data_IF_134798717035
#
_entry.id   IF_134798717035
#
_cell.length_a   1.000
_cell.length_b   1.000
_cell.length_c   1.000
_cell.angle_alpha   90.00
_cell.angle_beta   90.00
_cell.angle_gamma   90.00
#
_symmetry.space_group_name_H-M   'P 1'
#
loop_
_entity.id
_entity.type
_entity.pdbx_description
1 polymer ?
#
# COMPACT_ATOMS: atom_id res chain seq x y z
N UNK A 1 72.11 -10.96 -6.11
CA UNK A 1 70.41 -11.63 -5.95
C UNK A 1 69.71 -11.35 -4.73
N UNK A 2 68.91 -10.79 -4.63
CA UNK A 2 67.53 -10.77 -4.55
C UNK A 2 66.29 -9.81 -4.90
N UNK A 3 65.30 -10.27 -4.82
CA UNK A 3 64.00 -9.63 -5.18
C UNK A 3 63.28 -10.01 -4.28
N UNK A 4 62.37 -8.65 -4.54
CA UNK A 4 61.07 -8.26 -3.33
C UNK A 4 60.00 -7.11 -3.78
N UNK A 5 59.31 -7.36 -5.00
CA UNK A 5 58.64 -6.35 -5.40
C UNK A 5 57.61 -6.02 -4.34
N UNK A 6 56.92 -4.84 -4.08
CA UNK A 6 55.91 -4.46 -3.38
C UNK A 6 54.86 -5.41 -4.20
N UNK A 7 54.32 -6.39 -3.02
CA UNK A 7 52.32 -6.73 -3.37
C UNK A 7 51.41 -5.18 -3.14
N UNK A 8 51.19 -5.23 -4.58
CA UNK A 8 49.88 -4.22 -4.55
C UNK A 8 48.81 -5.32 -4.67
N UNK A 9 48.09 -5.13 -3.01
CA UNK A 9 46.94 -5.35 -2.62
C UNK A 9 46.33 -4.47 -3.47
N UNK A 10 46.07 -4.96 -4.68
CA UNK A 10 44.67 -4.77 -5.08
C UNK A 10 43.15 -4.59 -4.27
N UNK A 11 42.78 -3.56 -3.94
CA UNK A 11 41.29 -3.34 -3.53
C UNK A 11 40.60 -4.23 -3.69
N UNK A 12 40.90 -5.50 -4.03
CA UNK A 12 39.54 -5.73 -4.48
C UNK A 12 38.23 -5.38 -3.15
N UNK A 13 37.44 -4.67 -3.91
CA UNK A 13 36.42 -3.99 -3.00
C UNK A 13 35.48 -3.57 -3.71
N UNK A 14 34.42 -4.24 -4.97
CA UNK A 14 33.13 -4.57 -4.48
C UNK A 14 32.59 -5.39 -4.88
N UNK A 15 32.51 -6.85 -3.97
CA UNK A 15 31.20 -7.44 -4.12
C UNK A 15 30.57 -6.85 -4.91
N UNK A 16 29.87 -7.65 -6.57
CA UNK A 16 28.83 -7.53 -7.26
C UNK A 16 27.60 -7.56 -5.99
N UNK A 17 27.29 -6.46 -5.59
CA UNK A 17 26.16 -6.83 -4.69
C UNK A 17 24.70 -6.91 -5.62
N UNK A 18 24.19 -8.09 -5.72
CA UNK A 18 23.22 -8.36 -6.91
C UNK A 18 22.49 -6.72 -6.70
N UNK A 19 21.98 -6.07 -7.82
CA UNK A 19 21.37 -5.11 -7.87
C UNK A 19 19.79 -5.44 -7.32
N UNK A 20 19.41 -5.70 -6.09
CA UNK A 20 18.22 -5.64 -5.80
C UNK A 20 17.22 -4.43 -6.56
N UNK A 21 16.62 -4.40 -7.75
CA UNK A 21 16.55 -4.20 -9.03
C UNK A 21 16.57 -5.59 -10.06
N UNK A 22 14.96 -4.95 -10.99
CA UNK A 22 14.87 -5.50 -12.19
C UNK A 22 15.02 -4.68 -13.36
N UNK A 23 15.54 -5.41 -14.44
CA UNK A 23 15.20 -4.42 -15.81
C UNK A 23 14.04 -4.69 -16.21
N UNK A 24 13.34 -3.56 -17.14
CA UNK A 24 12.44 -4.19 -17.71
C UNK A 24 12.13 -5.10 -18.98
N UNK A 25 13.09 -5.90 -18.94
CA UNK A 25 13.07 -7.28 -20.21
C UNK A 25 13.18 -8.04 -18.97
N UNK A 26 13.79 -8.52 -18.42
CA UNK A 26 14.08 -9.53 -16.71
C UNK A 26 12.40 -9.52 -16.68
N UNK A 27 11.63 -8.52 -15.72
CA UNK A 27 10.66 -8.02 -15.56
C UNK A 27 9.14 -8.96 -16.46
N UNK A 28 9.61 -8.58 -18.16
CA UNK A 28 8.74 -9.20 -18.90
C UNK A 28 8.91 -10.39 -19.17
N UNK A 29 10.10 -10.89 -19.24
CA UNK A 29 10.50 -12.27 -19.27
C UNK A 29 9.95 -13.38 -17.98
N UNK A 30 9.95 -12.54 -16.96
CA UNK A 30 9.13 -13.11 -15.59
C UNK A 30 8.03 -13.76 -16.05
N UNK A 31 8.00 -15.34 -15.85
CA UNK A 31 6.58 -15.90 -15.96
C UNK A 31 5.66 -15.35 -14.96
N UNK A 32 5.09 -14.21 -14.85
CA UNK A 32 4.26 -13.67 -13.74
C UNK A 32 3.07 -14.16 -14.44
N UNK A 33 2.00 -14.14 -13.13
CA UNK A 33 0.56 -14.12 -14.05
C UNK A 33 -0.13 -12.87 -14.29
N UNK A 34 -0.42 -13.11 -15.25
CA UNK A 34 -0.84 -12.01 -16.39
C UNK A 34 -2.19 -11.28 -15.86
N UNK A 35 -2.42 -10.32 -15.53
CA UNK A 35 -3.81 -9.88 -14.88
C UNK A 35 -5.13 -10.54 -16.07
N UNK A 36 -6.26 -11.00 -15.71
CA UNK A 36 -6.87 -11.24 -16.26
C UNK A 36 -8.09 -9.48 -17.14
N UNK A 37 -8.27 -8.57 -16.60
CA UNK A 37 -8.57 -7.37 -16.51
C UNK A 37 -7.70 -6.29 -15.70
N UNK A 38 -6.60 -5.86 -15.90
CA UNK A 38 -5.97 -4.76 -15.68
C UNK A 38 -6.68 -3.03 -15.79
N UNK A 39 -7.42 -2.80 -16.45
CA UNK A 39 -8.53 -2.09 -16.04
C UNK A 39 -9.40 -2.02 -15.21
N UNK A 40 -9.86 -3.10 -15.15
CA UNK A 40 -11.13 -3.20 -13.36
C UNK A 40 -10.34 -3.00 -12.05
N UNK A 41 -8.88 -3.86 -12.40
CA UNK A 41 -8.19 -3.97 -10.96
C UNK A 41 -8.14 -2.40 -11.11
N UNK A 42 -7.49 -1.87 -11.89
CA UNK A 42 -6.88 -0.16 -12.13
C UNK A 42 -7.72 0.96 -11.33
N UNK A 43 -9.24 0.27 -11.92
CA UNK A 43 -10.08 1.31 -11.70
C UNK A 43 -11.06 0.78 -10.02
N UNK A 44 -11.16 -0.18 -9.78
CA UNK A 44 -11.27 -0.18 -8.34
C UNK A 44 -10.28 -0.09 -7.29
N UNK A 45 -8.54 -0.08 -7.53
CA UNK A 45 -7.81 0.41 -6.74
C UNK A 45 -7.66 1.63 -6.77
N UNK A 46 -8.05 2.42 -7.53
CA UNK A 46 -8.41 4.20 -7.96
C UNK A 46 -9.17 4.30 -6.62
N UNK A 47 -10.80 3.92 -7.15
CA UNK A 47 -11.68 4.44 -6.59
C UNK A 47 -11.82 4.03 -5.24
N UNK A 48 -11.27 2.79 -4.35
CA UNK A 48 -10.83 2.48 -3.48
C UNK A 48 -9.68 3.87 -2.46
N UNK A 49 -8.66 3.90 -3.16
CA UNK A 49 -7.72 4.47 -2.56
C UNK A 49 -7.52 5.95 -3.27
N UNK A 50 -8.37 6.30 -3.82
CA UNK A 50 -7.86 7.73 -4.61
C UNK A 50 -6.61 8.29 -4.27
N UNK A 51 -5.64 7.25 -4.87
CA UNK A 51 -4.54 8.19 -4.70
C UNK A 51 -4.12 9.66 -5.75
N UNK A 52 -3.17 10.43 -4.78
CA UNK A 52 -2.84 11.39 -5.56
C UNK A 52 -0.90 10.84 -5.76
N UNK A 53 -0.58 11.49 -6.52
CA UNK A 53 0.71 11.40 -7.39
C UNK A 53 1.67 11.30 -5.85
N UNK A 54 2.45 10.70 -6.07
CA UNK A 54 3.81 10.08 -4.89
C UNK A 54 2.85 8.98 -3.65
N UNK A 55 1.67 8.38 -3.95
CA UNK A 55 0.90 7.45 -3.34
C UNK A 55 1.73 6.13 -4.14
N UNK A 56 2.01 5.34 -3.50
CA UNK A 56 1.98 3.94 -3.83
C UNK A 56 0.59 3.08 -3.61
N UNK A 57 -0.36 2.31 -3.98
CA UNK A 57 -1.00 1.56 -3.39
C UNK A 57 -0.72 -0.26 -3.83
N UNK A 58 -0.51 -0.38 -2.68
CA UNK A 58 -0.82 -2.75 -2.69
C UNK A 58 -1.69 -2.97 -2.73
N UNK A 59 -2.10 -3.84 -4.21
CA UNK A 59 -3.03 -4.53 -3.83
C UNK A 59 -2.74 -5.97 -3.57
N UNK A 60 -4.48 -6.92 -3.40
CA UNK A 60 -4.27 -8.50 -3.56
C UNK A 60 -5.25 -8.44 -4.15
N UNK A 61 -5.01 -9.74 -4.71
CA UNK A 61 -6.02 -10.25 -6.03
C UNK A 61 -6.04 -11.62 -5.64
N UNK A 62 -7.81 -11.95 -5.46
CA UNK A 62 -8.21 -12.92 -5.53
C UNK A 62 -7.71 -14.24 -6.72
N UNK A 63 -7.44 -15.41 -6.91
CA UNK A 63 -7.77 -16.25 -8.36
C UNK A 63 -8.38 -16.12 -9.54
N UNK A 64 -9.13 -15.18 -8.89
CA UNK A 64 -10.44 -14.60 -10.37
C UNK A 64 -9.81 -13.10 -10.55
N UNK A 65 -8.53 -12.76 -9.98
CA UNK A 65 -8.30 -11.33 -10.34
C UNK A 65 -9.34 -10.23 -9.98
N UNK A 66 -10.25 -10.75 -9.03
CA UNK A 66 -10.76 -9.73 -8.20
C UNK A 66 -9.89 -8.91 -6.81
N UNK A 67 -10.00 -7.45 -6.54
CA UNK A 67 -9.17 -7.06 -5.56
C UNK A 67 -10.28 -7.11 -4.27
N UNK A 68 -9.12 -8.14 -3.37
CA UNK A 68 -9.69 -8.39 -1.99
C UNK A 68 -9.06 -7.71 -0.69
N UNK A 69 -8.13 -7.21 -0.67
CA UNK A 69 -7.63 -6.39 0.12
C UNK A 69 -6.59 -5.38 -0.59
N UNK A 70 -6.30 -3.71 -0.09
CA UNK A 70 -5.04 -2.74 -0.20
C UNK A 70 -4.81 -2.09 0.70
N UNK A 71 -3.55 -1.00 0.72
CA UNK A 71 -2.94 -0.81 1.25
C UNK A 71 -2.65 0.90 0.08
N UNK A 72 -2.63 1.80 1.05
CA UNK A 72 -2.14 2.89 0.51
C UNK A 72 -0.54 3.63 0.96
N UNK A 73 0.20 3.94 0.64
CA UNK A 73 1.68 4.50 1.71
C UNK A 73 1.90 5.65 0.77
N UNK A 74 2.90 6.25 1.45
CA UNK A 74 4.11 7.29 1.00
C UNK A 74 5.58 6.19 1.46
N UNK A 75 6.32 6.39 0.47
CA UNK A 75 7.64 5.95 0.85
C UNK A 75 8.59 7.57 0.42
N UNK A 76 9.34 7.62 1.60
CA UNK A 76 10.14 8.55 1.56
C UNK A 76 11.18 8.60 0.54
N UNK A 77 11.43 9.59 -0.33
CA UNK A 77 12.34 9.47 -1.26
C UNK A 77 13.46 8.85 -1.21
N UNK A 78 14.28 9.28 -0.03
CA UNK A 78 15.64 8.59 0.30
C UNK A 78 15.77 7.30 0.32
N UNK A 79 14.34 6.33 -0.29
CA UNK A 79 14.50 4.51 -0.43
C UNK A 79 14.15 4.64 -1.80
N UNK A 80 15.53 4.37 -2.17
CA UNK A 80 15.78 3.68 -3.36
C UNK A 80 15.95 2.32 -3.65
N UNK A 81 16.48 1.71 -2.46
CA UNK A 81 16.93 0.19 -2.68
C UNK A 81 15.71 -0.35 -2.31
N UNK A 82 15.86 -1.70 -3.17
CA UNK A 82 14.55 -2.71 -3.47
C UNK A 82 14.31 -3.53 -2.12
N UNK A 83 15.76 -3.36 -0.94
CA UNK A 83 15.65 -4.75 0.17
C UNK A 83 14.77 -3.46 1.06
N UNK A 84 14.66 -2.48 1.23
CA UNK A 84 14.10 -1.27 1.98
C UNK A 84 12.31 -1.40 1.42
N UNK A 85 12.57 -0.85 0.32
CA UNK A 85 11.07 -0.88 -0.64
C UNK A 85 10.13 -2.53 -0.21
N UNK A 86 10.91 -3.63 -0.40
CA UNK A 86 10.15 -5.27 0.48
C UNK A 86 10.18 -4.91 1.63
N UNK A 87 10.71 -4.68 2.30
CA UNK A 87 10.15 -4.54 3.99
C UNK A 87 8.97 -3.34 3.98
N UNK A 88 8.93 -2.30 3.12
CA UNK A 88 7.43 -1.69 3.26
C UNK A 88 6.33 -2.41 3.04
N UNK A 89 6.83 -3.12 1.94
CA UNK A 89 5.66 -3.98 1.16
C UNK A 89 5.42 -4.99 2.30
N UNK A 90 6.39 -5.85 2.82
CA UNK A 90 5.74 -6.84 4.17
C UNK A 90 5.39 -6.15 5.35
N UNK A 91 5.28 -5.16 5.77
CA UNK A 91 4.43 -4.56 6.92
C UNK A 91 3.15 -4.10 6.05
N UNK A 92 3.37 -4.29 4.80
CA UNK A 92 1.37 -3.49 4.46
C UNK A 92 0.93 -4.88 4.77
N UNK A 93 1.23 -6.23 3.97
CA UNK A 93 0.65 -6.80 3.79
C UNK A 93 0.40 -7.68 4.85
N UNK A 94 1.42 -7.54 6.03
CA UNK A 94 0.91 -8.26 7.72
C UNK A 94 -0.73 -7.85 7.67
N UNK A 95 -0.90 -6.00 7.70
CA UNK A 95 -1.82 -5.83 7.99
C UNK A 95 -3.27 -5.65 7.09
N UNK A 96 -3.04 -6.18 6.00
CA UNK A 96 -4.33 -6.55 4.76
C UNK A 96 -4.39 -7.39 4.70
N UNK A 97 -3.68 -8.80 4.58
CA UNK A 97 -4.17 -10.03 4.32
C UNK A 97 -3.37 -11.23 5.43
N UNK A 98 -4.13 -12.39 5.94
CA UNK A 98 -2.69 -13.11 6.17
C UNK A 98 -1.43 -13.75 5.20
N UNK A 99 -0.78 -14.21 5.96
CA UNK A 99 0.16 -14.83 4.90
C UNK A 99 -0.28 -16.47 4.14
N UNK A 100 0.17 -16.28 3.19
CA UNK A 100 0.04 -18.11 2.21
C UNK A 100 0.77 -18.76 3.05
N UNK A 101 1.83 -19.06 3.36
CA UNK A 101 3.05 -19.87 3.53
C UNK A 101 3.05 -21.33 3.76
N UNK A 102 1.77 -21.66 4.90
CA UNK A 102 1.40 -22.91 4.71
C UNK A 102 0.85 -23.70 3.84
N UNK A 103 0.17 -22.68 2.67
CA UNK A 103 -0.74 -23.34 1.46
C UNK A 103 0.21 -24.12 0.54
N UNK A 104 0.44 -25.19 -0.07
CA UNK A 104 1.30 -25.79 -0.98
C UNK A 104 0.96 -25.08 -2.35
N UNK A 105 0.09 -24.39 -2.91
CA UNK A 105 0.08 -23.37 -4.08
C UNK A 105 -0.31 -21.34 -3.38
N UNK A 106 0.35 -20.57 -3.55
CA UNK A 106 -0.44 -19.27 -3.10
C UNK A 106 -1.73 -19.11 -4.33
N UNK A 107 -2.87 -19.03 -3.72
CA UNK A 107 -3.97 -18.61 -3.99
C UNK A 107 -4.51 -17.05 -4.51
N UNK A 108 -3.95 -16.35 -3.74
CA UNK A 108 -3.76 -14.84 -4.29
C UNK A 108 -2.63 -14.03 -5.02
N UNK A 109 -2.67 -12.97 -5.93
CA UNK A 109 -1.73 -12.55 -6.26
C UNK A 109 -1.56 -10.82 -5.35
N UNK A 110 -0.42 -10.59 -5.57
CA UNK A 110 -0.11 -9.01 -5.38
C UNK A 110 0.16 -8.20 -6.16
N UNK A 111 0.05 -7.08 -6.28
CA UNK A 111 0.21 -5.82 -7.01
C UNK A 111 0.03 -4.88 -6.64
N UNK A 112 0.96 -3.46 -7.36
CA UNK A 112 1.76 -2.58 -7.02
C UNK A 112 1.12 -1.55 -8.25
N UNK A 113 0.69 -0.69 -7.86
CA UNK A 113 0.38 0.72 -8.55
C UNK A 113 0.88 1.95 -7.68
N UNK A 114 1.95 2.11 -9.10
CA UNK A 114 2.61 3.72 -8.34
C UNK A 114 1.46 5.05 -8.98
N UNK A 115 1.47 5.56 -8.35
CA UNK A 115 0.80 7.18 -8.71
C UNK A 115 1.86 7.99 -8.98
N UNK A 116 2.25 8.63 -9.64
CA UNK A 116 3.39 9.55 -10.20
C UNK A 116 3.17 10.77 -10.84
N UNK A 117 3.93 11.49 -11.03
CA UNK A 117 3.92 12.81 -12.20
C UNK A 117 5.13 12.43 -13.06
N UNK A 118 6.34 11.59 -12.77
CA UNK A 118 7.46 11.79 -13.57
C UNK A 118 6.91 10.18 -14.84
N UNK A 119 7.95 10.54 -15.55
CA UNK A 119 7.04 9.70 -17.06
C UNK A 119 6.41 8.18 -17.26
N UNK A 120 5.95 8.06 -17.83
CA UNK A 120 5.23 7.16 -18.14
C UNK A 120 6.21 5.41 -18.46
N UNK A 121 7.34 6.10 -18.77
CA UNK A 121 8.02 5.20 -18.85
C UNK A 121 9.28 4.44 -17.83
N UNK A 122 9.82 3.01 -17.59
CA UNK A 122 10.61 2.48 -16.79
C UNK A 122 11.50 3.75 -15.76
N UNK A 123 11.84 3.82 -15.12
CA UNK A 123 12.76 3.97 -14.46
C UNK A 123 13.77 2.84 -13.41
N UNK A 124 14.78 3.55 -12.53
CA UNK A 124 15.93 2.71 -12.22
C UNK A 124 14.73 2.12 -10.88
N UNK A 125 13.99 2.78 -10.52
CA UNK A 125 13.05 2.86 -8.96
C UNK A 125 11.72 1.87 -9.31
N UNK A 126 11.60 2.05 -10.24
CA UNK A 126 10.17 1.18 -10.80
C UNK A 126 11.28 -0.56 -10.61
N UNK A 127 12.37 -0.64 -11.28
CA UNK A 127 13.17 -1.58 -11.13
C UNK A 127 13.36 -2.19 -9.53
N UNK A 128 13.81 -1.09 -8.49
CA UNK A 128 13.76 -1.53 -7.37
C UNK A 128 12.34 -2.17 -6.85
N UNK A 129 11.20 -1.26 -7.06
CA UNK A 129 9.93 -1.92 -6.73
C UNK A 129 9.34 -3.35 -7.13
N UNK A 130 10.07 -3.32 -8.46
CA UNK A 130 9.71 -5.03 -9.24
C UNK A 130 10.29 -5.75 -8.51
N UNK A 131 11.65 -5.53 -7.94
CA UNK A 131 12.11 -6.55 -7.26
C UNK A 131 11.90 -6.97 -5.95
N UNK A 132 11.38 -5.65 -5.58
CA UNK A 132 10.48 -5.30 -3.91
C UNK A 132 9.40 -6.48 -3.66
N UNK A 133 8.47 -6.16 -4.53
CA UNK A 133 7.02 -6.75 -5.66
C UNK A 133 7.56 -8.31 -5.24
N UNK A 134 8.01 -8.75 -6.02
CA UNK A 134 8.87 -10.27 -5.98
C UNK A 134 9.00 -11.01 -4.95
N UNK A 135 10.00 -10.12 -4.16
CA UNK A 135 10.61 -11.16 -2.70
C UNK A 135 9.60 -10.85 -1.88
N UNK A 136 9.03 -10.01 -1.83
CA UNK A 136 7.40 -9.64 -0.78
C UNK A 136 6.32 -10.54 -1.02
N UNK A 137 5.81 -11.05 -1.94
CA UNK A 137 4.99 -12.18 -2.64
C UNK A 137 5.59 -13.48 -1.98
N UNK A 138 7.01 -13.97 -2.74
CA UNK A 138 7.60 -15.00 -2.03
C UNK A 138 7.32 -15.13 -0.30
N UNK A 139 7.88 -14.08 0.10
CA UNK A 139 7.95 -14.12 1.72
C UNK A 139 6.78 -13.89 2.58
N UNK A 140 5.78 -14.00 1.61
CA UNK A 140 4.37 -13.49 2.50
C UNK A 140 3.07 -14.90 2.04
N UNK A 141 3.87 -15.53 1.00
CA UNK A 141 3.09 -16.74 1.07
C UNK A 141 1.75 -16.40 -0.54
N UNK A 142 2.56 -15.27 -1.23
CA UNK A 142 1.86 -15.07 -2.82
C UNK A 142 1.94 -15.18 -3.87
N UNK A 143 1.79 -15.10 -5.02
CA UNK A 143 2.20 -15.01 -6.37
C UNK A 143 2.27 -13.72 -6.46
N UNK A 144 3.04 -13.46 -6.98
CA UNK A 144 3.97 -11.84 -7.64
C UNK A 144 2.98 -11.82 -8.62
N UNK A 145 2.10 -10.73 -8.96
CA UNK A 145 1.39 -10.07 -9.72
C UNK A 145 2.12 -8.77 -10.42
N UNK A 146 0.99 -7.75 -11.25
CA UNK A 146 1.79 -7.27 -12.14
C UNK A 146 2.50 -5.55 -10.87
N UNK A 147 3.56 -4.97 -11.87
CA UNK A 147 3.72 -3.20 -11.13
C UNK A 147 3.09 -2.52 -12.20
N UNK A 148 1.98 -1.69 -11.90
CA UNK A 148 1.52 -0.65 -12.93
C UNK A 148 2.06 0.55 -12.69
N UNK A 149 1.92 1.19 -13.28
CA UNK A 149 2.36 2.90 -13.08
C UNK A 149 0.81 3.03 -13.68
N UNK A 150 0.63 4.72 -12.88
CA UNK A 150 -0.61 5.54 -12.95
C UNK A 150 0.25 6.93 -12.67
N UNK A 151 -0.28 7.97 -13.90
CA UNK A 151 0.48 8.53 -14.77
C UNK A 151 -0.73 9.96 -15.04
N UNK A 152 -0.29 11.31 -15.38
CA UNK A 152 -1.42 11.98 -15.89
C UNK A 152 -1.74 11.69 -17.46
N UNK A 153 -0.88 10.60 -18.13
CA UNK A 153 -1.13 9.85 -19.59
C UNK A 153 -2.04 8.92 -19.25
N UNK A 154 -2.64 8.16 -18.22
CA UNK A 154 -3.28 7.41 -17.62
C UNK A 154 -2.30 5.83 -16.63
N UNK A 155 -3.14 5.03 -16.99
CA UNK A 155 -2.24 3.75 -16.61
C UNK A 155 -1.87 3.21 -17.49
N UNK A 156 -0.43 2.08 -17.00
CA UNK A 156 0.28 1.33 -18.01
C UNK A 156 0.83 0.15 -17.19
N UNK A 157 0.55 -1.31 -17.22
CA UNK A 157 1.11 -2.25 -16.56
C UNK A 157 2.62 -2.72 -17.46
N UNK A 158 3.80 -2.20 -16.56
CA UNK A 158 4.92 -2.47 -16.69
C UNK A 158 5.31 -4.20 -16.75
N UNK A 159 6.34 -4.13 -17.92
CA UNK A 159 6.18 -5.77 -18.84
C UNK A 159 5.66 -6.11 -19.58
N UNK A 160 4.45 -5.45 -19.80
CA UNK A 160 3.21 -5.72 -20.78
C UNK A 160 3.03 -4.54 -21.46
N UNK A 161 2.57 -5.11 -22.84
CA UNK A 161 2.14 -4.03 -23.57
C UNK A 161 0.53 -3.47 -23.48
N UNK A 162 0.05 -4.03 -22.07
CA UNK A 162 -1.35 -3.09 -21.67
C UNK A 162 -1.55 -1.51 -20.96
N UNK A 163 -2.18 -0.63 -21.62
CA UNK A 163 -2.13 0.60 -21.06
C UNK A 163 -3.50 0.87 -21.18
N UNK A 164 -4.09 1.99 -20.75
CA UNK A 164 -5.16 2.81 -21.03
C UNK A 164 -5.69 4.24 -20.31
N UNK A 165 -6.01 4.94 -20.90
CA UNK A 165 -6.23 6.92 -20.78
C UNK A 165 -6.55 6.94 -19.25
N UNK A 166 -7.51 5.54 -18.79
CA UNK A 166 -8.34 6.45 -17.70
C UNK A 166 -8.70 5.03 -16.67
N UNK A 167 -8.12 5.87 -15.20
CA UNK A 167 -8.11 6.37 -14.81
C UNK A 167 -6.85 7.38 -14.90
N UNK A 168 -6.24 8.59 -14.47
CA UNK A 168 -5.24 9.26 -14.50
C UNK A 168 -4.92 9.98 -13.30
N UNK A 169 -3.41 9.94 -12.98
CA UNK A 169 -2.73 10.19 -12.04
C UNK A 169 -3.85 11.67 -10.82
N UNK A 170 -4.23 12.83 -12.30
CA UNK A 170 -4.95 13.78 -11.57
C UNK A 170 -6.34 14.01 -11.83
N UNK A 171 -6.75 12.73 -12.06
CA UNK A 171 -7.99 12.38 -11.97
C UNK A 171 -9.29 13.41 -10.73
N UNK A 172 -7.97 13.65 -9.70
CA UNK A 172 -8.72 13.85 -7.97
C UNK A 172 -8.90 15.24 -8.61
N UNK A 173 -8.32 16.13 -8.99
CA UNK A 173 -8.25 17.32 -8.97
C UNK A 173 -9.19 18.15 -9.71
N UNK A 174 -10.03 17.07 -11.00
CA UNK A 174 -10.87 17.42 -10.86
C UNK A 174 -12.23 17.32 -10.47
N UNK A 175 -12.23 16.21 -9.60
CA UNK A 175 -13.39 15.97 -9.12
C UNK A 175 -13.54 16.98 -8.22
N UNK A 176 -12.20 17.39 -7.51
CA UNK A 176 -12.53 18.55 -6.20
C UNK A 176 -12.91 19.59 -6.07
N UNK A 177 -12.78 20.50 -7.90
CA UNK A 177 -13.55 21.58 -8.57
C UNK A 177 -14.73 21.19 -8.94
N UNK A 178 -15.60 20.00 -8.58
CA UNK A 178 -17.09 19.70 -8.42
C UNK A 178 -18.00 19.77 -7.33
N UNK A 179 -17.14 20.22 -6.15
CA UNK A 179 -17.86 19.65 -4.92
C UNK A 179 -18.31 20.83 -4.02
N UNK A 180 -19.22 21.77 -3.72
CA UNK A 180 -19.28 22.58 -2.47
C UNK A 180 -18.95 23.85 -2.86
N UNK A 181 -20.05 25.54 -3.63
CA UNK A 181 -19.88 26.19 -3.88
C UNK A 181 -20.77 26.82 -2.24
N UNK A 182 -21.09 26.39 -1.48
CA UNK A 182 -21.49 26.88 -0.44
C UNK A 182 -21.96 26.35 0.70
N UNK A 183 -20.80 26.35 1.51
CA UNK A 183 -21.24 25.57 3.14
C UNK A 183 -22.25 27.07 3.62
N UNK A 184 -23.48 26.04 4.25
CA UNK A 184 -24.55 26.74 5.06
C UNK A 184 -24.01 27.51 5.78
N UNK A 185 -23.80 29.14 5.79
CA UNK A 185 -23.33 30.48 7.00
C UNK A 185 -24.38 29.07 8.07
N UNK A 186 -23.67 29.04 9.23
CA UNK A 186 -24.29 29.01 10.22
C UNK A 186 -24.86 30.44 11.24
N UNK A 187 -25.71 31.04 10.50
CA UNK A 187 -25.80 31.93 11.25
C UNK A 187 -27.28 32.13 12.29
N UNK A 188 -26.84 32.02 13.00
CA UNK A 188 -28.06 32.83 14.43
C UNK A 188 -29.00 31.97 14.66
N UNK A 189 -29.07 31.05 15.43
CA UNK A 189 -30.26 30.48 16.10
C UNK A 189 -30.26 31.82 17.24
N UNK A 190 -31.58 32.39 17.61
CA UNK A 190 -31.84 33.34 19.04
C UNK A 190 -31.42 32.40 20.13
N UNK A 191 -30.85 33.37 20.62
CA UNK A 191 -30.49 33.42 22.03
C UNK A 191 -31.71 33.13 22.47
N UNK A 192 -32.57 32.49 22.99
CA UNK A 192 -33.47 32.49 24.27
C UNK A 192 -33.43 31.78 25.35
N UNK A 193 -32.81 32.70 25.73
CA UNK A 193 -32.68 32.80 27.80
C UNK A 193 -33.98 33.58 28.50
N UNK A 194 -33.93 32.48 29.41
CA UNK A 194 -35.00 32.88 30.70
C UNK A 194 -36.77 32.85 30.38
N UNK A 195 -37.42 31.75 30.57
CA UNK A 195 -38.46 31.71 31.57
C UNK A 195 -37.92 30.25 33.15
N UNK A 196 -37.65 30.78 33.90
CA UNK A 196 -37.87 29.90 34.87
C UNK A 196 -38.68 29.80 35.82
N UNK A 197 -39.80 28.66 35.33
CA UNK A 197 -40.09 28.41 36.52
C UNK A 197 -40.20 26.92 37.05
N UNK A 198 -40.16 27.11 38.24
CA UNK A 198 -39.90 25.97 39.33
C UNK A 198 -41.01 25.02 38.70
N UNK A 199 -40.66 23.62 39.11
CA UNK A 199 -41.23 22.53 39.40
C UNK A 199 -40.58 21.13 39.74
N UNK A 200 -40.74 21.23 41.22
CA UNK A 200 -39.91 20.41 41.83
C UNK A 200 -40.18 19.11 41.58
N UNK A 201 -39.45 17.87 41.33
CA UNK A 201 -39.93 16.65 41.10
C UNK A 201 -38.40 15.17 41.02
N UNK A 202 -38.31 14.93 42.05
CA UNK A 202 -37.50 14.16 42.57
C UNK A 202 -37.48 12.27 41.78
N UNK A 203 -36.12 12.39 41.45
CA UNK A 203 -35.53 10.82 41.18
C UNK A 203 -34.40 10.47 41.28
N UNK A 204 -34.25 9.91 42.19
CA UNK A 204 -33.10 9.42 42.94
C UNK A 204 -31.91 8.47 41.92
N UNK A 205 -30.73 8.53 42.72
CA UNK A 205 -29.28 8.34 41.99
C UNK A 205 -29.02 6.85 42.10
N UNK A 206 -29.15 5.97 40.77
CA UNK A 206 -28.90 4.63 41.12
C UNK A 206 -27.58 4.64 41.96
N UNK A 207 -27.67 3.42 42.79
CA UNK A 207 -26.77 3.15 43.92
C UNK A 207 -25.79 1.80 43.13
N UNK A 208 -24.21 2.44 43.29
CA UNK A 208 -23.16 1.30 43.02
C UNK A 208 -22.97 0.11 43.63
N UNK A 209 -23.85 -0.66 43.71
CA UNK A 209 -23.60 -2.11 43.98
C UNK A 209 -22.23 -2.48 44.16
N UNK A 210 -22.08 -2.75 45.45
CA UNK A 210 -20.54 -3.49 45.68
C UNK A 210 -20.16 -5.41 44.98
N UNK A 211 -19.46 -5.37 44.39
CA UNK A 211 -18.88 -6.96 43.73
C UNK A 211 -18.76 -8.05 44.68
N UNK A 212 -19.56 -8.99 44.32
CA UNK A 212 -19.21 -10.36 45.30
C UNK A 212 -17.96 -10.48 45.47
N UNK A 213 -17.38 -11.29 47.09
CA UNK A 213 -16.21 -12.05 46.90
C UNK A 213 -16.12 -13.43 46.71
N UNK A 214 -15.21 -13.68 45.62
CA UNK A 214 -14.82 -14.58 45.48
C UNK A 214 -13.84 -15.75 46.77
N UNK A 215 -14.80 -16.79 46.45
CA UNK A 215 -14.68 -18.14 47.78
C UNK A 215 -12.84 -18.79 47.86
N UNK A 216 -11.97 -18.49 48.07
CA UNK A 216 -11.00 -19.35 48.30
C UNK A 216 -11.17 -21.03 48.35
N UNK A 217 -10.76 -21.54 47.61
CA UNK A 217 -10.92 -23.10 48.09
C UNK A 217 -10.07 -23.43 48.78
N UNK A 218 -10.40 -24.28 49.70
CA UNK A 218 -9.24 -24.62 50.43
C UNK A 218 -8.86 -26.33 50.67
N UNK A 219 -7.91 -26.39 49.72
CA UNK A 219 -7.51 -28.10 49.32
C UNK A 219 -6.90 -28.59 50.84
N UNK A 220 -7.57 -30.00 50.91
CA UNK A 220 -6.75 -30.84 51.58
C UNK A 220 -5.92 -31.34 51.40
#
# INVERSE_FOLDING_TARGET
MSIGHPLKLSGESRIPAPERSVDPTTWAESSLPTLLDPRSVVDELHRIHLPHPGVTVLGVLAGDGRVVAGASFVVPERITDGWHLRNVLLAHLRHVVPHGLRRQSPVHSTVVLQCRDTPAGWTELDGAWMWALQDASVLHGLRCGAYITLTEEGWQVLGEHRRGRSPQAGSWARRAVSTVSELPSRERAPALSSMAVAIEGTRPRPALMPAAPVAQAVAH
#
